data_IF_934042800554
#
_entry.id   IF_934042800554
#
_cell.length_a   1.000
_cell.length_b   1.000
_cell.length_c   1.000
_cell.angle_alpha   90.00
_cell.angle_beta   90.00
_cell.angle_gamma   90.00
#
_symmetry.space_group_name_H-M   'P 1'
#
loop_
_entity.id
_entity.type
_entity.pdbx_description
1 polymer ?
#
# COMPACT_ATOMS: atom_id res chain seq x y z
N UNK A 1 3.51 -7.44 -15.86
CA UNK A 1 4.69 -7.18 -14.80
C UNK A 1 4.35 -7.28 -13.08
N UNK A 2 5.18 -8.05 -12.71
CA UNK A 2 5.02 -8.03 -10.96
C UNK A 2 5.46 -6.66 -10.52
N UNK A 3 4.85 -6.02 -9.58
CA UNK A 3 5.24 -5.25 -8.60
C UNK A 3 4.62 -5.30 -7.25
N UNK A 4 5.32 -4.71 -6.36
CA UNK A 4 5.39 -4.97 -5.27
C UNK A 4 4.97 -3.73 -4.54
N UNK A 5 4.00 -3.41 -4.07
CA UNK A 5 3.40 -2.38 -3.68
C UNK A 5 3.20 -2.40 -1.86
N UNK A 6 4.20 -1.05 -1.79
CA UNK A 6 4.26 -1.21 -0.10
C UNK A 6 3.35 0.31 0.38
N UNK A 7 2.44 -0.05 1.30
CA UNK A 7 1.83 0.84 1.97
C UNK A 7 2.04 1.44 3.27
N UNK A 8 1.83 2.24 3.86
CA UNK A 8 1.65 2.50 5.40
C UNK A 8 0.81 2.89 6.17
N UNK A 9 0.21 2.69 7.34
CA UNK A 9 -0.82 2.90 7.77
C UNK A 9 -0.20 3.46 9.43
N UNK A 10 -0.65 4.66 9.91
CA UNK A 10 -0.74 4.99 11.29
C UNK A 10 -1.34 5.24 12.23
N UNK A 11 -1.46 5.27 13.17
CA UNK A 11 -2.29 5.60 14.46
C UNK A 11 -1.21 6.54 14.73
N UNK A 12 -1.53 7.35 16.38
CA UNK A 12 -1.40 8.03 17.06
C UNK A 12 0.37 7.26 17.87
N UNK A 13 0.29 6.36 18.26
CA UNK A 13 0.65 5.48 18.44
C UNK A 13 2.07 4.81 17.93
N UNK A 14 1.22 4.18 16.43
CA UNK A 14 2.18 3.06 16.27
C UNK A 14 1.84 3.21 14.34
N UNK A 15 3.13 3.35 13.46
CA UNK A 15 3.47 2.95 12.30
C UNK A 15 3.48 1.93 11.83
N UNK A 16 3.17 1.40 10.96
CA UNK A 16 3.56 0.07 10.09
C UNK A 16 3.46 0.30 9.10
N UNK A 17 4.60 -0.63 7.79
CA UNK A 17 4.16 -0.34 6.60
C UNK A 17 4.66 -1.82 6.19
N UNK A 18 3.59 -2.44 4.81
CA UNK A 18 3.12 -3.67 4.76
C UNK A 18 3.29 -3.61 3.14
N UNK A 19 3.66 -4.72 2.52
CA UNK A 19 3.54 -4.61 1.16
C UNK A 19 2.86 -6.04 0.21
N UNK A 20 2.58 -6.40 -0.33
CA UNK A 20 1.99 -7.00 -1.42
C UNK A 20 2.28 -7.01 -2.94
N UNK A 21 2.39 -8.51 -3.48
CA UNK A 21 2.81 -8.17 -4.51
C UNK A 21 1.58 -8.50 -5.70
N UNK A 22 1.31 -7.66 -6.80
CA UNK A 22 0.19 -7.98 -7.72
C UNK A 22 1.04 -7.76 -9.37
N UNK A 23 0.11 -8.08 -9.84
CA UNK A 23 0.75 -7.83 -11.56
C UNK A 23 -0.55 -7.07 -12.01
N UNK A 24 0.72 -5.67 -12.45
CA UNK A 24 -0.01 -4.47 -13.09
C UNK A 24 0.44 -4.81 -14.35
N UNK A 25 -0.69 -4.48 -15.19
CA UNK A 25 -0.35 -4.05 -17.01
C UNK A 25 0.67 -2.72 -17.29
N UNK A 26 0.46 -2.03 -16.21
CA UNK A 26 1.18 -0.68 -16.58
C UNK A 26 1.36 -0.04 -15.18
N UNK A 27 2.22 1.18 -14.64
CA UNK A 27 2.57 1.63 -13.53
C UNK A 27 1.82 2.95 -13.02
N UNK A 28 1.41 3.25 -12.22
CA UNK A 28 0.93 4.63 -11.77
C UNK A 28 2.19 5.83 -11.80
N UNK A 29 2.34 6.81 -12.06
CA UNK A 29 2.99 8.02 -11.66
C UNK A 29 3.39 8.45 -10.55
N UNK A 30 4.37 8.86 -9.70
CA UNK A 30 4.40 9.70 -8.24
C UNK A 30 3.22 10.43 -8.64
N UNK A 31 2.91 10.57 -6.98
CA UNK A 31 1.43 11.18 -7.25
C UNK A 31 0.15 10.73 -7.23
N UNK A 32 0.31 9.72 -7.94
CA UNK A 32 -1.20 9.29 -8.45
C UNK A 32 -1.94 8.25 -7.05
N UNK A 33 -2.64 8.38 -7.46
CA UNK A 33 -3.49 7.52 -6.21
C UNK A 33 -4.01 6.17 -6.06
N UNK A 34 -3.40 4.91 -5.19
CA UNK A 34 -3.58 3.87 -5.31
C UNK A 34 -4.98 3.64 -4.01
N UNK A 35 -5.92 3.21 -4.78
CA UNK A 35 -7.21 2.47 -3.94
C UNK A 35 -6.94 1.07 -3.45
N UNK A 36 -6.89 0.89 -2.02
CA UNK A 36 -6.64 -0.47 -1.28
C UNK A 36 -8.07 -0.59 -1.06
N UNK A 37 -8.34 -2.01 -0.86
CA UNK A 37 -9.91 -1.99 0.13
C UNK A 37 -9.29 -2.37 1.30
N UNK A 38 -9.56 -1.88 2.26
CA UNK A 38 -9.02 -1.89 3.62
C UNK A 38 -9.85 -2.99 4.81
N UNK A 39 -11.17 -3.46 4.03
CA UNK A 39 -12.20 -3.77 4.14
C UNK A 39 -13.86 -3.39 4.26
N UNK A 40 -14.37 -2.31 4.98
CA UNK A 40 -15.38 -1.44 4.52
C UNK A 40 -15.39 -0.81 3.82
N UNK A 41 -13.98 -0.06 3.21
CA UNK A 41 -13.80 1.07 2.37
C UNK A 41 -12.69 0.35 1.19
N UNK A 42 -12.50 1.18 0.29
CA UNK A 42 -11.56 1.46 -0.56
C UNK A 42 -10.77 2.83 0.46
N UNK A 43 -9.10 2.46 0.38
CA UNK A 43 -8.47 3.89 1.28
C UNK A 43 -7.68 3.84 0.02
N UNK A 44 -7.17 5.22 0.10
CA UNK A 44 -6.24 6.39 -0.99
C UNK A 44 -4.99 6.42 -0.18
N UNK A 45 -4.17 5.37 -0.75
CA UNK A 45 -2.65 6.04 -1.21
C UNK A 45 -1.75 6.32 -1.68
N UNK A 46 -1.15 7.82 -1.51
CA UNK A 46 -0.11 8.22 -2.62
C UNK A 46 0.76 7.58 -2.97
N UNK A 47 0.70 7.93 -4.55
CA UNK A 47 2.57 7.42 -4.88
C UNK A 47 3.60 7.85 -4.64
N UNK A 48 4.59 7.79 -3.73
CA UNK A 48 5.68 8.60 -3.49
C UNK A 48 7.12 8.34 -4.18
N UNK A 49 6.63 7.07 -4.51
CA UNK A 49 8.04 6.65 -5.35
C UNK A 49 8.27 5.22 -6.36
N UNK A 50 8.59 5.66 -7.42
CA UNK A 50 8.47 3.86 -8.69
C UNK A 50 9.88 3.38 -8.67
N UNK A 51 10.37 2.62 -8.37
CA UNK A 51 12.00 1.78 -8.86
C UNK A 51 11.33 1.01 -9.76
N UNK A 52 12.32 1.30 -10.84
CA UNK A 52 11.83 -0.35 -11.78
C UNK A 52 13.07 -1.05 -12.08
N UNK A 53 13.09 -2.03 -12.02
CA UNK A 53 14.14 -3.48 -12.36
C UNK A 53 13.79 -3.85 -13.54
N UNK A 54 14.60 -3.05 -14.50
CA UNK A 54 14.34 -3.52 -16.05
C UNK A 54 14.54 -5.07 -16.36
N UNK A 55 15.82 -5.45 -15.85
CA UNK A 55 16.68 -6.76 -15.81
C UNK A 55 15.60 -8.28 -15.44
N UNK A 56 14.98 -7.75 -14.53
CA UNK A 56 14.02 -8.21 -13.43
C UNK A 56 12.71 -8.43 -13.88
N UNK A 57 12.22 -7.56 -15.04
CA UNK A 57 10.57 -7.63 -15.65
C UNK A 57 9.90 -7.31 -14.48
N UNK A 58 10.03 -6.66 -12.98
CA UNK A 58 9.59 -5.62 -11.64
C UNK A 58 9.37 -4.57 -11.72
N UNK A 59 8.54 -4.15 -10.91
CA UNK A 59 8.91 -2.74 -9.89
C UNK A 59 8.26 -2.77 -8.42
N UNK A 60 8.84 -1.49 -7.90
CA UNK A 60 8.61 -1.40 -6.70
C UNK A 60 7.53 0.02 -6.57
N UNK A 61 6.44 -0.05 -5.73
CA UNK A 61 5.86 1.19 -5.17
C UNK A 61 5.73 1.30 -4.10
N UNK A 62 6.47 2.30 -3.44
CA UNK A 62 6.41 3.08 -2.31
C UNK A 62 5.15 3.93 -1.88
N UNK A 63 3.81 3.88 -1.37
CA UNK A 63 3.08 4.76 -1.23
C UNK A 63 3.67 5.54 -0.10
N UNK A 64 2.77 6.74 0.27
CA UNK A 64 2.82 7.80 1.38
C UNK A 64 2.29 7.12 2.76
N UNK A 65 2.36 7.02 3.86
CA UNK A 65 1.72 7.08 4.69
C UNK A 65 0.48 7.51 5.38
N UNK A 66 -0.46 6.88 5.48
CA UNK A 66 -1.76 7.10 5.54
C UNK A 66 -2.33 7.18 7.03
N UNK A 67 -2.64 8.33 7.34
CA UNK A 67 -2.93 8.16 8.70
C UNK A 67 -4.28 7.59 9.55
N UNK A 68 -4.89 7.11 10.50
CA UNK A 68 -5.80 6.28 10.71
C UNK A 68 -6.28 7.28 11.68
N UNK A 69 -7.84 7.37 11.88
CA UNK A 69 -8.54 8.18 12.92
C UNK A 69 -8.31 8.25 14.28
N UNK A 70 -8.25 6.69 14.50
CA UNK A 70 -8.17 6.10 15.97
C UNK A 70 -6.88 4.68 16.05
N UNK A 71 -6.83 4.13 17.38
CA UNK A 71 -6.13 3.29 16.93
C UNK A 71 -6.69 1.78 16.72
N UNK A 72 -8.54 1.79 16.93
CA UNK A 72 -9.14 0.65 16.79
C UNK A 72 -9.33 0.71 14.86
N UNK A 73 -9.20 2.12 14.24
CA UNK A 73 -9.53 2.24 13.00
C UNK A 73 -7.96 1.26 12.03
N UNK A 74 -7.19 1.70 12.91
CA UNK A 74 -5.87 1.38 12.47
C UNK A 74 -5.63 -0.18 12.31
N UNK A 75 -6.15 -0.95 13.45
CA UNK A 75 -6.23 -2.52 13.96
C UNK A 75 -6.82 -2.92 13.30
N UNK A 76 -8.27 -2.43 12.79
CA UNK A 76 -9.16 -3.32 12.18
C UNK A 76 -8.93 -3.62 10.52
N UNK A 77 -7.99 -1.94 10.00
CA UNK A 77 -7.40 -2.28 8.41
C UNK A 77 -6.53 -2.71 8.40
N UNK A 78 -5.60 -2.99 9.21
CA UNK A 78 -4.61 -3.76 9.58
C UNK A 78 -4.98 -5.51 9.44
N UNK A 79 -5.47 -5.84 10.11
CA UNK A 79 -6.49 -7.08 9.93
C UNK A 79 -6.67 -7.28 8.87
N UNK A 80 -7.46 -6.86 8.44
CA UNK A 80 -8.24 -6.91 6.95
C UNK A 80 -7.47 -6.85 5.48
N UNK A 81 -5.83 -5.97 6.01
CA UNK A 81 -5.00 -5.95 4.77
C UNK A 81 -4.42 -7.28 4.95
N UNK A 82 -3.90 -8.00 6.38
CA UNK A 82 -3.55 -8.93 6.47
C UNK A 82 -3.81 -10.34 5.45
N UNK A 83 -5.46 -10.40 6.30
CA UNK A 83 -6.25 -11.07 5.57
C UNK A 83 -6.78 -11.41 3.50
N UNK A 84 -6.12 -10.13 3.34
CA UNK A 84 -5.74 -10.41 2.16
C UNK A 84 -4.57 -10.38 0.93
N UNK A 85 -3.22 -11.03 2.08
CA UNK A 85 -2.01 -11.42 1.78
C UNK A 85 -1.02 -10.16 1.85
N UNK A 86 -1.58 -9.04 2.59
CA UNK A 86 -0.33 -8.25 2.76
C UNK A 86 0.45 -8.15 3.75
N UNK A 87 1.86 -8.37 3.87
CA UNK A 87 2.38 -8.81 4.67
C UNK A 87 3.04 -7.38 5.50
#
# INVERSE_FOLDING_TARGET
MKVTVQIGLRSDKVATKITKDVELSCLPNVGAWVLVDTGTENTSFRVGCVDVYVDENRAYLRCETTACDNDATFESYLASLRAKGWK
#
